data_IF_351314027651
#
_entry.id   IF_351314027651
#
_cell.length_a   1.000
_cell.length_b   1.000
_cell.length_c   1.000
_cell.angle_alpha   90.00
_cell.angle_beta   90.00
_cell.angle_gamma   90.00
#
_symmetry.space_group_name_H-M   'P 1'
#
loop_
_entity.id
_entity.type
_entity.pdbx_description
1 polymer ?
#
# COMPACT_ATOMS: atom_id res chain seq x y z
N UNK A 1 26.08 26.18 11.82
CA UNK A 1 25.23 27.35 11.09
C UNK A 1 23.85 26.43 11.22
N UNK A 2 23.17 26.37 12.09
CA UNK A 2 21.70 25.19 11.72
C UNK A 2 20.73 26.19 11.43
N UNK A 3 20.25 26.00 9.83
CA UNK A 3 19.30 27.09 9.24
C UNK A 3 18.13 26.87 10.03
N UNK A 4 17.19 27.62 11.00
CA UNK A 4 15.67 26.83 11.47
C UNK A 4 15.20 27.63 10.19
N UNK A 5 14.63 25.93 9.33
CA UNK A 5 13.38 26.25 8.63
C UNK A 5 11.97 26.56 9.29
N UNK A 6 11.69 27.85 8.86
CA UNK A 6 10.41 28.31 8.99
C UNK A 6 9.65 27.68 8.78
N UNK A 7 8.82 27.10 9.94
CA UNK A 7 7.08 26.26 9.74
C UNK A 7 6.03 27.60 9.19
N UNK A 8 6.07 28.14 7.98
CA UNK A 8 4.83 28.58 7.63
C UNK A 8 3.70 28.35 8.00
N UNK A 9 3.30 28.75 8.96
CA UNK A 9 1.78 28.70 9.89
C UNK A 9 0.92 28.54 8.46
N UNK A 10 0.39 27.45 7.55
CA UNK A 10 -0.49 27.70 6.63
C UNK A 10 -1.94 27.76 7.48
N UNK A 11 -2.23 29.03 7.80
CA UNK A 11 -3.35 29.05 8.14
C UNK A 11 -5.04 28.34 7.45
N UNK A 12 -4.77 27.30 8.37
CA UNK A 12 -5.89 26.47 7.57
C UNK A 12 -7.25 26.32 8.34
N UNK A 13 -8.15 26.55 7.38
CA UNK A 13 -9.60 26.96 8.58
C UNK A 13 -9.64 25.87 8.64
N UNK A 14 -10.81 26.39 9.49
CA UNK A 14 -11.42 25.12 10.57
C UNK A 14 -12.69 24.43 10.32
N UNK A 15 -12.88 25.63 9.47
CA UNK A 15 -14.71 25.08 8.76
C UNK A 15 -14.38 24.94 7.16
N UNK A 16 -14.95 23.91 6.86
CA UNK A 16 -14.80 23.47 5.45
C UNK A 16 -15.97 23.54 4.77
N UNK A 17 -16.39 23.99 3.41
CA UNK A 17 -17.65 23.89 3.08
C UNK A 17 -17.87 22.36 2.43
N UNK A 18 -19.36 22.34 2.95
CA UNK A 18 -19.84 21.00 2.30
C UNK A 18 -20.87 21.57 0.99
N UNK A 19 -20.76 20.43 -0.48
CA UNK A 19 -20.60 20.69 -1.47
C UNK A 19 -21.68 19.77 -2.27
N UNK A 20 -22.26 20.43 -3.03
CA UNK A 20 -23.62 19.63 -3.65
C UNK A 20 -22.95 19.08 -4.66
N UNK A 21 -22.81 17.25 -5.11
CA UNK A 21 -22.49 16.20 -6.02
C UNK A 21 -22.97 16.94 -7.15
N UNK A 22 -23.92 17.61 -7.53
CA UNK A 22 -24.69 17.52 -8.97
C UNK A 22 -24.27 18.78 -9.38
N UNK A 23 -24.61 19.73 -8.35
CA UNK A 23 -24.38 21.59 -8.94
C UNK A 23 -22.84 21.77 -8.31
N UNK A 24 -22.11 21.14 -7.76
CA UNK A 24 -20.68 21.91 -7.03
C UNK A 24 -21.06 23.39 -5.80
N UNK A 25 -22.45 23.56 -6.01
CA UNK A 25 -22.90 24.78 -5.16
C UNK A 25 -22.41 24.33 -3.22
N UNK A 26 -21.90 25.66 -2.77
CA UNK A 26 -21.39 25.58 -1.59
C UNK A 26 -23.05 25.54 -0.71
N UNK A 27 -23.48 24.42 -0.10
CA UNK A 27 -24.56 24.14 1.06
C UNK A 27 -24.63 24.71 1.99
N UNK A 28 -23.35 24.52 2.81
CA UNK A 28 -22.79 24.67 4.24
C UNK A 28 -21.67 24.52 5.00
N UNK A 29 -21.38 24.90 5.90
CA UNK A 29 -19.95 24.96 6.27
C UNK A 29 -19.98 23.79 7.38
N UNK A 30 -19.05 23.18 7.41
CA UNK A 30 -18.66 22.01 8.91
C UNK A 30 -17.49 22.50 9.29
N UNK A 31 -17.48 22.41 10.63
CA UNK A 31 -16.29 22.87 11.86
C UNK A 31 -15.78 21.33 11.75
N UNK A 32 -14.55 21.16 11.82
CA UNK A 32 -13.53 19.84 12.04
C UNK A 32 -12.79 20.07 13.44
N UNK A 33 -13.67 18.83 13.32
CA UNK A 33 -12.75 18.04 14.81
C UNK A 33 -11.17 18.77 15.27
N UNK A 34 -11.37 19.37 16.54
CA UNK A 34 -8.84 19.45 16.53
C UNK A 34 -8.32 18.40 16.80
N UNK A 35 -9.20 17.59 17.17
CA UNK A 35 -8.61 16.13 18.18
C UNK A 35 -8.12 15.14 17.01
N UNK A 36 -8.74 15.53 15.15
CA UNK A 36 -8.62 14.65 14.34
C UNK A 36 -7.74 14.92 13.64
N UNK A 37 -8.22 16.71 13.26
CA UNK A 37 -7.72 17.82 12.56
C UNK A 37 -6.36 18.48 13.07
N UNK A 38 -5.22 17.98 13.45
CA UNK A 38 -4.30 19.39 14.06
C UNK A 38 -2.87 19.76 13.26
N UNK A 39 -3.24 19.30 11.82
CA UNK A 39 -2.30 19.57 10.82
C UNK A 39 -0.58 18.83 10.92
N UNK A 40 -0.83 18.20 12.40
CA UNK A 40 0.59 17.30 12.12
C UNK A 40 0.42 16.31 11.48
N UNK A 41 1.41 16.11 10.36
CA UNK A 41 1.78 15.14 9.39
C UNK A 41 3.33 14.13 9.73
N UNK A 42 3.09 13.12 10.60
CA UNK A 42 4.28 12.10 10.68
C UNK A 42 4.60 11.05 9.58
N UNK A 43 5.18 11.64 8.87
CA UNK A 43 5.82 11.14 7.73
C UNK A 43 6.72 9.66 7.51
N UNK A 44 7.42 9.69 8.81
CA UNK A 44 8.46 8.16 9.27
C UNK A 44 7.00 6.85 9.48
N UNK A 45 5.83 7.32 10.23
CA UNK A 45 4.96 6.54 10.53
C UNK A 45 3.83 5.84 9.69
N UNK A 46 3.56 7.52 8.51
CA UNK A 46 3.07 6.84 7.58
C UNK A 46 3.41 5.40 7.06
N UNK A 47 5.01 6.05 6.24
CA UNK A 47 5.74 4.87 5.61
C UNK A 47 5.46 3.22 6.58
N UNK A 48 5.88 3.77 7.19
CA UNK A 48 6.07 2.33 8.52
C UNK A 48 4.57 1.63 8.22
N UNK A 49 3.26 1.98 8.28
CA UNK A 49 2.51 1.19 8.28
C UNK A 49 1.69 1.35 6.62
N UNK A 50 2.37 1.84 6.07
CA UNK A 50 1.85 1.52 4.41
C UNK A 50 3.17 0.41 3.98
N UNK A 51 4.18 0.36 4.74
CA UNK A 51 4.89 -1.08 4.05
C UNK A 51 4.78 -2.17 4.85
N UNK A 52 4.17 -2.19 5.92
CA UNK A 52 2.86 -3.33 6.82
C UNK A 52 1.93 -3.86 6.03
N UNK A 53 1.12 -2.39 5.69
CA UNK A 53 0.16 -2.75 4.37
C UNK A 53 0.38 -3.64 3.49
N UNK A 54 1.09 -3.30 2.45
CA UNK A 54 1.95 -3.51 1.33
C UNK A 54 2.35 -5.22 1.59
N UNK A 55 2.99 -5.49 2.86
CA UNK A 55 3.86 -7.06 3.00
C UNK A 55 2.78 -7.87 2.88
N UNK A 56 1.65 -7.01 4.04
CA UNK A 56 0.45 -8.28 4.22
C UNK A 56 -0.68 -8.67 3.34
N UNK A 57 -0.28 -7.56 1.90
CA UNK A 57 -1.27 -7.90 0.71
C UNK A 57 -0.21 -8.97 -0.13
N UNK A 58 1.05 -8.93 0.29
CA UNK A 58 1.70 -10.00 -0.76
C UNK A 58 1.15 -11.56 -0.33
N UNK A 59 0.98 -12.39 -1.25
CA UNK A 59 0.26 -13.72 -1.70
C UNK A 59 1.72 -15.09 -0.99
N UNK A 60 2.63 -14.52 -1.33
CA UNK A 60 3.83 -15.11 -0.67
C UNK A 60 4.08 -16.73 -1.01
N UNK A 61 3.44 -16.85 -2.67
CA UNK A 61 3.41 -18.36 -3.03
C UNK A 61 4.44 -18.64 -3.85
N UNK A 62 5.18 -18.16 -3.61
CA UNK A 62 6.78 -18.01 -4.58
C UNK A 62 7.38 -20.07 -3.82
N UNK A 63 7.83 -20.98 -4.45
CA UNK A 63 8.29 -21.90 -4.36
C UNK A 63 9.09 -22.55 -5.34
N UNK A 64 10.23 -23.35 -4.89
CA UNK A 64 11.21 -23.62 -5.64
C UNK A 64 11.23 -25.15 -5.00
N UNK A 65 11.82 -26.27 -5.95
CA UNK A 65 11.84 -27.64 -5.65
C UNK A 65 13.50 -27.39 -5.07
N UNK A 66 13.43 -27.96 -4.07
CA UNK A 66 14.85 -28.01 -3.11
C UNK A 66 15.57 -29.57 -3.88
N UNK A 67 16.75 -29.99 -3.65
CA UNK A 67 17.39 -30.89 -3.95
C UNK A 67 16.78 -32.62 -3.38
N UNK A 68 15.74 -31.91 -2.38
CA UNK A 68 14.85 -33.45 -1.69
C UNK A 68 13.90 -33.71 -2.80
N UNK A 69 13.39 -32.43 -3.56
CA UNK A 69 12.05 -31.99 -3.71
C UNK A 69 12.07 -32.83 -5.15
N UNK A 70 12.79 -32.83 -6.09
CA UNK A 70 13.59 -32.76 -7.29
C UNK A 70 13.72 -34.26 -7.32
N UNK A 71 12.60 -35.21 -8.60
CA UNK A 71 12.28 -36.58 -8.92
C UNK A 71 13.52 -36.81 -9.72
N UNK A 72 13.73 -38.28 -9.11
CA UNK A 72 15.00 -38.96 -9.91
C UNK A 72 16.21 -38.64 -9.32
N UNK A 73 17.01 -39.38 -8.51
CA UNK A 73 18.04 -39.64 -8.11
C UNK A 73 18.69 -40.67 -7.16
N UNK A 74 19.21 -40.77 -6.13
CA UNK A 74 19.61 -41.90 -5.36
C UNK A 74 20.60 -43.22 -5.43
N UNK A 75 20.97 -42.98 -6.65
CA UNK A 75 22.05 -44.18 -7.12
C UNK A 75 23.40 -43.18 -7.26
N UNK A 76 24.49 -43.21 -7.00
CA UNK A 76 25.76 -42.60 -7.13
C UNK A 76 25.97 -42.16 -8.39
N UNK A 77 26.29 -41.23 -9.37
CA UNK A 77 26.27 -41.16 -11.03
C UNK A 77 27.48 -42.21 -11.03
N UNK A 78 28.81 -41.78 -10.46
CA UNK A 78 29.75 -42.45 -10.70
C UNK A 78 30.68 -43.31 -9.06
N UNK A 79 31.74 -44.26 -9.02
CA UNK A 79 32.33 -44.31 -8.44
C UNK A 79 33.13 -43.31 -7.59
N UNK A 80 33.54 -43.09 -6.81
CA UNK A 80 34.28 -41.88 -5.61
C UNK A 80 35.87 -41.81 -6.30
N UNK A 81 36.23 -42.89 -7.06
CA UNK A 81 37.46 -42.78 -7.22
C UNK A 81 38.10 -43.57 -8.83
N UNK A 82 38.99 -43.05 -9.54
CA UNK A 82 39.21 -44.25 -11.06
C UNK A 82 38.39 -43.84 -12.15
N UNK A 83 37.99 -42.73 -11.74
CA UNK A 83 36.92 -42.43 -13.40
C UNK A 83 37.47 -41.00 -14.23
N UNK A 84 38.30 -40.37 -13.94
CA UNK A 84 39.13 -39.07 -14.26
C UNK A 84 37.75 -37.84 -14.10
N UNK A 85 36.77 -38.16 -13.68
CA UNK A 85 35.51 -36.71 -13.24
C UNK A 85 35.70 -36.19 -11.98
N UNK A 86 35.24 -34.93 -11.80
CA UNK A 86 34.95 -34.73 -10.65
C UNK A 86 34.33 -35.58 -9.56
N UNK A 87 34.33 -35.47 -8.42
CA UNK A 87 33.63 -35.97 -7.15
C UNK A 87 31.88 -35.93 -7.57
N UNK A 88 31.11 -36.53 -7.58
CA UNK A 88 29.71 -36.63 -7.21
C UNK A 88 28.96 -37.25 -6.47
N UNK A 89 28.14 -36.43 -5.42
CA UNK A 89 27.24 -37.32 -4.45
C UNK A 89 25.72 -38.07 -5.13
N UNK A 90 25.06 -37.11 -5.95
CA UNK A 90 23.76 -36.96 -6.57
C UNK A 90 23.54 -36.53 -7.94
N UNK A 91 23.20 -36.72 -8.82
CA UNK A 91 22.56 -36.13 -9.92
C UNK A 91 21.47 -35.01 -9.86
N UNK A 92 20.92 -35.27 -8.38
CA UNK A 92 19.94 -33.80 -7.87
C UNK A 92 20.83 -32.64 -7.64
N UNK A 93 21.65 -32.19 -8.15
CA UNK A 93 22.71 -31.43 -7.35
C UNK A 93 22.60 -30.06 -7.64
N UNK A 94 22.30 -28.76 -7.13
CA UNK A 94 22.02 -27.30 -7.50
C UNK A 94 22.84 -27.53 -8.96
N UNK A 95 23.99 -27.70 -9.36
CA UNK A 95 25.11 -27.54 -10.06
C UNK A 95 24.45 -28.09 -11.56
N UNK A 96 23.68 -28.96 -11.05
CA UNK A 96 23.68 -29.52 -12.52
C UNK A 96 22.09 -29.24 -12.99
N UNK A 97 21.94 -29.29 -14.88
CA UNK A 97 20.66 -29.08 -15.01
C UNK A 97 19.93 -30.45 -14.71
N UNK A 98 18.51 -29.56 -14.24
CA UNK A 98 17.86 -30.68 -13.83
C UNK A 98 18.04 -30.76 -12.06
N UNK A 99 18.43 -30.06 -11.12
CA UNK A 99 19.00 -30.02 -9.98
C UNK A 99 18.22 -28.98 -9.57
N UNK A 100 17.98 -29.31 -8.17
CA UNK A 100 17.26 -28.65 -7.34
C UNK A 100 17.79 -27.25 -6.59
N UNK A 101 16.91 -26.18 -6.40
CA UNK A 101 17.18 -24.82 -6.13
C UNK A 101 18.13 -25.33 -4.75
N UNK A 102 19.37 -24.42 -4.40
CA UNK A 102 20.40 -24.40 -3.13
C UNK A 102 19.66 -23.35 -2.24
N UNK A 103 19.24 -22.07 -2.12
CA UNK A 103 18.59 -21.12 -1.89
C UNK A 103 17.48 -20.58 -2.48
N UNK A 104 16.45 -21.22 -2.87
CA UNK A 104 15.62 -20.81 -4.02
C UNK A 104 14.05 -20.60 -2.66
N UNK A 105 13.33 -19.65 -3.26
CA UNK A 105 12.41 -19.51 -2.88
C UNK A 105 11.40 -20.29 -1.99
N UNK A 106 10.58 -20.16 -0.68
CA UNK A 106 9.50 -20.91 -0.17
C UNK A 106 8.54 -20.12 0.41
N UNK A 107 7.62 -20.85 0.28
CA UNK A 107 6.13 -20.40 0.57
C UNK A 107 6.34 -19.45 2.18
N UNK A 108 6.18 -18.42 2.24
CA UNK A 108 6.02 -17.89 3.57
C UNK A 108 4.93 -16.69 3.58
N UNK A 109 4.52 -16.30 4.87
CA UNK A 109 3.93 -15.14 5.46
C UNK A 109 5.02 -13.89 5.19
N UNK A 110 4.68 -12.83 4.86
CA UNK A 110 5.33 -11.63 4.89
C UNK A 110 4.49 -10.45 6.00
N UNK A 111 3.50 -10.95 6.54
CA UNK A 111 2.18 -10.07 7.35
C UNK A 111 3.34 -10.17 8.57
N UNK A 112 2.92 -8.51 8.98
CA UNK A 112 3.83 -8.19 10.43
C UNK A 112 2.72 -7.39 11.48
N UNK A 113 2.54 -7.27 12.59
CA UNK A 113 1.58 -6.70 12.93
C UNK A 113 2.32 -5.25 13.82
N UNK A 114 1.25 -3.97 13.80
CA UNK A 114 1.91 -3.03 13.82
C UNK A 114 0.96 -2.51 15.64
N UNK A 115 1.71 -1.71 16.67
CA UNK A 115 0.43 -1.32 17.58
C UNK A 115 -0.72 -0.54 17.22
N UNK A 116 -1.79 -1.02 17.63
CA UNK A 116 -3.57 -0.46 17.16
C UNK A 116 -3.51 1.44 17.46
N UNK A 117 -2.73 2.05 18.46
CA UNK A 117 -2.50 3.12 18.64
C UNK A 117 -1.72 4.16 17.27
N UNK A 118 -0.74 3.59 17.01
CA UNK A 118 0.37 4.08 15.97
C UNK A 118 -0.78 3.91 14.60
N UNK A 119 -1.63 2.58 14.35
CA UNK A 119 -2.41 2.34 13.11
C UNK A 119 -3.46 3.60 12.83
N UNK A 120 -3.85 4.42 14.10
CA UNK A 120 -5.20 5.23 13.98
C UNK A 120 -4.08 6.34 14.14
N UNK A 121 -2.91 6.70 14.50
CA UNK A 121 -2.45 7.98 14.52
C UNK A 121 -1.75 7.63 12.99
N UNK A 122 -1.38 6.81 11.73
CA UNK A 122 -1.20 7.06 10.88
C UNK A 122 -2.62 7.47 10.08
N UNK A 123 -3.33 6.69 10.10
CA UNK A 123 -4.52 7.28 9.53
C UNK A 123 -5.31 8.58 9.73
N UNK A 124 -5.01 9.40 11.16
CA UNK A 124 -4.93 10.91 11.73
C UNK A 124 -4.15 11.63 10.61
N UNK A 125 -2.85 10.68 10.61
CA UNK A 125 -1.83 11.64 9.52
C UNK A 125 -2.03 11.50 8.65
N UNK A 126 -2.16 10.78 7.65
CA UNK A 126 -2.64 10.59 6.36
C UNK A 126 -3.85 11.47 5.99
N UNK A 127 -5.24 11.55 6.64
CA UNK A 127 -5.91 12.76 6.51
C UNK A 127 -5.47 14.69 6.98
N UNK A 128 -4.74 14.64 8.05
CA UNK A 128 -4.19 15.86 7.64
C UNK A 128 -3.40 16.20 6.60
N UNK A 129 -2.71 15.32 6.27
CA UNK A 129 -1.54 15.40 5.04
C UNK A 129 -2.65 16.23 3.62
N UNK A 130 -3.82 15.32 3.50
CA UNK A 130 -5.07 15.64 2.19
C UNK A 130 -5.48 17.24 2.83
N UNK A 131 -6.03 17.09 3.87
CA UNK A 131 -6.09 18.63 4.58
C UNK A 131 -4.99 19.80 4.05
N UNK A 132 -3.63 19.89 4.54
CA UNK A 132 -2.39 20.87 4.46
C UNK A 132 -2.77 20.95 3.04
N UNK A 133 -3.04 20.04 2.15
CA UNK A 133 -2.41 20.05 0.67
C UNK A 133 -3.88 20.79 0.10
N UNK A 134 -5.01 20.82 0.22
CA UNK A 134 -6.56 21.31 0.18
C UNK A 134 -6.66 20.37 -0.77
N UNK A 135 -6.87 19.50 -0.40
CA UNK A 135 -7.91 17.64 -1.53
C UNK A 135 -8.48 17.22 -0.68
N UNK A 136 -8.66 17.74 0.71
CA UNK A 136 -9.92 16.86 1.04
C UNK A 136 -10.97 18.02 1.15
N UNK A 137 -12.59 17.12 0.66
CA UNK A 137 -13.56 17.60 -0.07
C UNK A 137 -14.49 17.38 1.05
N UNK A 138 -15.60 18.18 1.04
CA UNK A 138 -17.11 17.33 1.83
C UNK A 138 -17.87 17.57 1.15
N UNK A 139 -18.97 16.43 0.43
CA UNK A 139 -20.03 16.33 -0.22
C UNK A 139 -21.09 16.15 0.84
N UNK A 140 -22.44 16.55 0.85
CA UNK A 140 -23.48 16.32 1.12
C UNK A 140 -24.42 14.95 0.98
N UNK A 141 -24.52 14.77 -0.14
CA UNK A 141 -25.01 13.35 -0.33
C UNK A 141 -24.70 12.77 -1.86
N UNK A 142 -24.64 11.78 -2.33
CA UNK A 142 -24.93 11.10 -3.93
C UNK A 142 -25.84 11.07 -4.36
N UNK A 143 -26.93 11.90 -4.30
CA UNK A 143 -28.04 11.18 -5.16
C UNK A 143 -28.08 11.13 -6.29
N UNK A 144 -27.98 9.98 -7.06
CA UNK A 144 -27.99 9.88 -8.69
C UNK A 144 -29.40 9.63 -8.93
N UNK A 145 -30.60 9.39 -9.46
CA UNK A 145 -31.63 9.24 -10.33
C UNK A 145 -31.20 8.19 -10.43
N UNK A 146 -30.51 7.80 -11.29
CA UNK A 146 -30.13 6.69 -12.28
C UNK A 146 -28.51 6.19 -12.18
N UNK A 147 -28.36 4.83 -11.60
CA UNK A 147 -26.70 4.34 -12.25
C UNK A 147 -26.17 4.17 -12.95
N UNK A 148 -26.25 5.60 -13.83
CA UNK A 148 -25.30 5.97 -14.87
C UNK A 148 -24.12 6.56 -14.78
N UNK A 149 -22.88 5.71 -15.54
CA UNK A 149 -21.40 6.51 -14.87
C UNK A 149 -21.39 7.93 -16.04
N UNK A 150 -21.95 7.68 -16.98
CA UNK A 150 -21.81 9.14 -18.06
C UNK A 150 -22.34 10.25 -17.23
N UNK A 151 -23.52 10.24 -16.32
CA UNK A 151 -24.11 10.98 -15.42
C UNK A 151 -22.97 11.04 -13.84
N UNK A 152 -22.74 10.10 -13.64
CA UNK A 152 -21.36 10.63 -12.27
C UNK A 152 -19.62 11.37 -12.99
N UNK A 153 -19.86 11.17 -14.02
CA UNK A 153 -18.12 11.73 -14.72
C UNK A 153 -18.42 12.66 -15.13
N UNK A 154 -20.00 13.14 -15.54
CA UNK A 154 -20.44 14.82 -15.84
C UNK A 154 -20.60 15.10 -14.13
N UNK A 155 -20.88 14.97 -13.24
CA UNK A 155 -21.08 15.43 -12.23
C UNK A 155 -19.29 15.74 -11.28
N UNK A 156 -18.52 14.62 -11.55
CA UNK A 156 -17.35 15.04 -11.55
C UNK A 156 -16.49 16.21 -12.38
N UNK A 157 -16.84 15.92 -13.26
CA UNK A 157 -16.06 16.91 -14.16
C UNK A 157 -16.41 18.33 -13.92
N UNK A 158 -16.85 18.99 -13.17
CA UNK A 158 -17.40 20.22 -12.75
C UNK A 158 -16.71 20.03 -11.75
N UNK A 159 -16.12 19.79 -10.74
CA UNK A 159 -15.32 20.20 -9.37
C UNK A 159 -13.89 19.26 -9.30
N UNK A 160 -13.87 18.44 -9.87
CA UNK A 160 -12.43 17.61 -9.69
C UNK A 160 -11.82 17.68 -11.32
N UNK A 161 -11.93 18.23 -11.84
CA UNK A 161 -11.01 18.21 -13.27
C UNK A 161 -9.75 18.21 -12.94
N UNK A 162 -8.89 18.93 -12.22
CA UNK A 162 -7.49 19.19 -11.60
C UNK A 162 -7.02 17.73 -11.06
N UNK A 163 -7.71 16.80 -10.26
CA UNK A 163 -7.17 15.68 -9.70
C UNK A 163 -7.03 14.38 -10.99
N UNK A 164 -6.33 13.30 -10.51
CA UNK A 164 -5.79 12.69 -11.57
C UNK A 164 -6.92 11.29 -10.83
N UNK A 165 -6.82 10.88 -9.44
CA UNK A 165 -7.42 10.01 -8.80
C UNK A 165 -8.57 10.51 -7.74
N UNK A 166 -9.21 10.09 -7.44
CA UNK A 166 -10.61 10.77 -6.27
C UNK A 166 -10.82 9.38 -5.46
N UNK A 167 -10.78 9.80 -4.15
CA UNK A 167 -11.78 8.38 -3.45
C UNK A 167 -12.79 8.91 -2.98
N UNK A 168 -13.67 7.97 -2.69
CA UNK A 168 -15.45 8.57 -2.23
C UNK A 168 -14.79 7.91 -0.92
N UNK A 169 -15.81 8.46 0.64
CA UNK A 169 -15.73 7.64 1.49
C UNK A 169 -17.64 8.08 2.27
N UNK A 170 -17.81 6.67 1.48
CA UNK A 170 -19.32 6.62 2.39
C UNK A 170 -19.93 6.10 3.45
N UNK A 171 -20.54 6.67 4.75
CA UNK A 171 -20.89 5.66 5.27
C UNK A 171 -21.78 4.25 4.69
N UNK A 172 -21.26 3.41 4.85
CA UNK A 172 -22.74 1.82 4.83
C UNK A 172 -23.34 1.55 5.92
#
# INVERSE_FOLDING_TARGET
>A
MTAKVKKDKIKLEKTLPVRDFLSGKELRSIDLDEKIFDAKVNKPLLHQVVVMYQAAKRAGTASTKTRGEVSGGGKKPWKQKGTGRARVGSSRNPLWKGGGAAFGPHPKDYSYSIPKKIKRLAVKSALNAKWVGSELFFIDEIKLGEPKTKIFAKALSKFLKSYKSVMFIVDG
#
